data_IF_572315688814
#
_entry.id   IF_572315688814
#
_cell.length_a   1.000
_cell.length_b   1.000
_cell.length_c   1.000
_cell.angle_alpha   90.00
_cell.angle_beta   90.00
_cell.angle_gamma   90.00
#
_symmetry.space_group_name_H-M   'P 1'
#
loop_
_entity.id
_entity.type
_entity.pdbx_description
1 polymer ?
#
# COMPACT_ATOMS: atom_id res chain seq x y z
N UNK A 1 2.92 -11.80 -12.82
CA UNK A 1 2.34 -12.87 -11.66
C UNK A 1 3.29 -11.51 -11.11
N UNK A 2 2.25 -11.19 -9.89
CA UNK A 2 2.43 -9.80 -8.98
C UNK A 2 3.41 -10.31 -8.27
N UNK A 3 4.84 -9.80 -7.97
CA UNK A 3 5.90 -10.51 -6.74
C UNK A 3 5.45 -10.02 -5.47
N UNK A 4 4.73 -10.70 -4.36
CA UNK A 4 4.35 -9.71 -3.15
C UNK A 4 5.29 -9.39 -2.87
N UNK A 5 6.61 -10.23 -2.47
CA UNK A 5 7.61 -10.15 -1.30
C UNK A 5 8.27 -9.08 -1.96
N UNK A 6 8.42 -8.17 -3.15
CA UNK A 6 9.19 -6.98 -3.66
C UNK A 6 8.36 -6.05 -2.94
N UNK A 7 6.97 -6.00 -3.18
CA UNK A 7 6.17 -4.91 -2.42
C UNK A 7 6.36 -4.51 -0.76
N UNK A 8 5.90 -5.57 -0.16
CA UNK A 8 6.49 -5.83 1.23
C UNK A 8 7.63 -5.17 1.89
N UNK A 9 8.79 -5.07 0.99
CA UNK A 9 10.35 -5.06 1.41
C UNK A 9 9.81 -3.19 1.58
N UNK A 10 9.34 -2.90 0.75
CA UNK A 10 9.10 -1.06 1.11
C UNK A 10 8.00 -0.63 2.73
N UNK A 11 7.45 -1.52 2.86
CA UNK A 11 6.27 -1.41 4.44
C UNK A 11 7.47 -1.98 5.54
N UNK A 12 8.16 -2.70 5.12
CA UNK A 12 9.06 -3.64 6.23
C UNK A 12 10.25 -2.88 7.02
N UNK A 13 10.95 -2.16 5.49
CA UNK A 13 11.91 -2.00 5.75
C UNK A 13 11.80 -0.62 7.09
N UNK A 14 13.33 -0.44 7.87
CA UNK A 14 13.75 0.36 8.94
C UNK A 14 14.43 1.36 8.39
N UNK A 15 14.15 2.38 8.86
CA UNK A 15 15.28 3.45 8.61
C UNK A 15 15.06 4.37 7.12
N UNK A 16 14.63 3.91 6.09
CA UNK A 16 14.23 5.11 4.76
C UNK A 16 13.23 5.48 5.33
N UNK A 17 13.13 6.80 4.85
CA UNK A 17 11.87 7.88 5.29
C UNK A 17 10.88 7.54 3.63
N UNK A 18 10.19 7.90 4.61
CA UNK A 18 8.75 7.93 3.93
C UNK A 18 8.75 9.03 1.81
N UNK A 19 9.36 9.97 2.27
CA UNK A 19 9.58 10.79 1.00
C UNK A 19 9.94 10.19 0.33
N UNK A 20 11.21 9.49 0.59
CA UNK A 20 12.17 8.42 -0.14
C UNK A 20 11.81 7.32 -0.94
N UNK A 21 10.92 6.51 -0.17
CA UNK A 21 9.86 5.73 -0.84
C UNK A 21 9.47 5.87 -1.93
N UNK A 22 8.72 7.13 -1.66
CA UNK A 22 7.82 7.18 -2.99
C UNK A 22 8.57 7.80 -4.13
N UNK A 23 9.42 8.97 -3.70
CA UNK A 23 10.38 9.36 -4.88
C UNK A 23 10.94 8.00 -5.54
N UNK A 24 11.50 7.25 -5.03
CA UNK A 24 11.82 5.63 -5.61
C UNK A 24 10.43 5.00 -6.52
N UNK A 25 9.38 5.09 -5.96
CA UNK A 25 8.10 4.33 -6.50
C UNK A 25 7.51 5.35 -7.41
N UNK A 26 7.81 6.76 -7.69
CA UNK A 26 7.39 7.97 -8.46
C UNK A 26 8.36 7.70 -9.61
N UNK A 27 9.22 7.64 -9.65
CA UNK A 27 10.26 7.27 -10.42
C UNK A 27 9.71 5.85 -11.27
N UNK A 28 10.21 4.88 -10.95
CA UNK A 28 9.79 3.40 -11.45
C UNK A 28 8.44 3.29 -11.93
N UNK A 29 7.23 3.64 -11.32
CA UNK A 29 6.27 3.43 -11.57
C UNK A 29 5.19 2.26 -10.56
N UNK A 30 6.55 1.44 -10.38
CA UNK A 30 5.74 0.46 -9.27
C UNK A 30 7.60 -0.55 -8.05
N UNK A 31 6.80 -0.79 -7.26
CA UNK A 31 8.15 -1.12 -6.50
C UNK A 31 8.77 -2.57 -7.15
N UNK A 32 7.95 -3.63 -8.18
CA UNK A 32 8.35 -4.30 -8.85
C UNK A 32 9.37 -4.07 -9.75
N UNK A 33 9.27 -3.10 -10.84
CA UNK A 33 9.57 -1.87 -11.93
C UNK A 33 11.40 -1.53 -11.16
N UNK A 34 11.09 -1.13 -9.62
CA UNK A 34 12.21 -0.57 -8.88
C UNK A 34 13.04 -1.73 -8.96
N UNK A 35 13.07 -2.91 -8.11
CA UNK A 35 14.03 -4.02 -8.09
C UNK A 35 14.21 -4.41 -9.23
N UNK A 36 13.46 -4.58 -10.26
CA UNK A 36 14.22 -5.02 -11.78
C UNK A 36 15.21 -4.14 -11.79
N UNK A 37 14.75 -3.12 -12.30
CA UNK A 37 15.94 -1.80 -12.34
C UNK A 37 17.00 -1.80 -11.74
N UNK A 38 16.81 -1.97 -10.13
CA UNK A 38 18.19 -2.10 -9.37
C UNK A 38 19.12 -3.32 -9.86
N UNK A 39 18.40 -4.66 -10.03
CA UNK A 39 18.91 -5.54 -10.70
C UNK A 39 19.56 -5.40 -11.79
N UNK A 40 19.14 -4.52 -12.88
CA UNK A 40 19.77 -4.50 -14.49
C UNK A 40 20.89 -3.34 -14.42
N UNK A 41 21.12 -3.00 -12.86
CA UNK A 41 22.15 -1.97 -13.10
C UNK A 41 21.67 -0.57 -12.77
N UNK A 42 20.75 -0.12 -12.27
CA UNK A 42 21.05 1.86 -11.80
C UNK A 42 22.15 2.13 -11.99
N UNK A 43 22.52 3.66 -12.27
CA UNK A 43 23.03 4.42 -12.50
C UNK A 43 23.70 5.29 -11.70
N UNK A 44 22.50 5.75 -10.62
CA UNK A 44 22.62 6.64 -9.24
C UNK A 44 23.24 5.96 -7.88
N UNK A 45 24.75 6.01 -7.48
CA UNK A 45 25.07 5.63 -5.99
C UNK A 45 24.10 5.78 -4.95
N UNK A 46 23.27 6.78 -4.52
CA UNK A 46 22.12 7.34 -3.61
C UNK A 46 21.33 6.19 -3.70
N UNK A 47 20.18 5.76 -4.99
CA UNK A 47 19.34 5.43 -5.23
C UNK A 47 20.13 3.74 -5.05
N UNK A 48 21.36 3.31 -5.31
CA UNK A 48 21.40 1.86 -5.20
C UNK A 48 21.73 1.63 -3.76
N UNK A 49 22.13 2.92 -2.66
CA UNK A 49 22.01 2.33 -1.18
C UNK A 49 20.70 2.12 -0.43
N UNK A 50 20.04 2.64 -1.52
CA UNK A 50 18.66 2.72 -0.22
C UNK A 50 17.81 1.27 -1.24
N UNK A 51 17.98 1.02 -2.46
CA UNK A 51 17.71 -0.36 -3.22
C UNK A 51 18.22 -1.19 -2.23
N UNK A 52 19.50 -1.54 -1.64
CA UNK A 52 20.26 -2.55 -1.01
C UNK A 52 19.65 -2.56 0.28
N UNK A 53 19.38 -1.36 1.01
CA UNK A 53 18.99 -1.43 2.00
C UNK A 53 17.25 -1.76 2.29
N UNK A 54 16.65 -1.66 1.39
CA UNK A 54 15.06 -2.09 1.19
C UNK A 54 15.09 -3.26 1.26
N UNK A 55 15.49 -3.77 -0.02
CA UNK A 55 16.02 -5.29 -0.41
C UNK A 55 16.70 -5.91 0.04
N UNK A 56 17.03 -6.07 1.31
CA UNK A 56 18.16 -6.66 1.64
C UNK A 56 17.61 -8.25 2.21
N UNK A 57 18.23 -9.07 2.04
CA UNK A 57 18.13 -10.68 2.28
C UNK A 57 17.19 -10.61 3.87
N UNK A 58 17.41 -10.38 4.48
CA UNK A 58 16.87 -9.84 6.12
C UNK A 58 15.61 -9.33 5.83
N UNK A 59 15.27 -8.45 5.12
CA UNK A 59 13.85 -7.65 4.76
C UNK A 59 12.77 -8.61 3.71
N UNK A 60 13.80 -8.96 2.83
CA UNK A 60 13.19 -9.89 2.05
C UNK A 60 12.61 -11.43 2.99
N UNK A 61 13.24 -11.92 3.48
CA UNK A 61 12.56 -12.80 4.70
C UNK A 61 11.76 -12.24 5.52
N UNK A 62 11.60 -10.82 6.45
CA UNK A 62 10.73 -10.73 7.08
C UNK A 62 9.11 -10.25 5.91
N UNK A 63 9.26 -9.66 4.97
CA UNK A 63 8.45 -9.84 4.18
C UNK A 63 7.50 -11.43 3.42
N UNK A 64 8.34 -12.15 3.34
CA UNK A 64 7.98 -13.44 2.84
C UNK A 64 6.80 -13.77 4.35
N UNK A 65 6.93 -13.55 5.21
CA UNK A 65 6.60 -14.30 6.78
C UNK A 65 5.48 -12.94 7.45
N UNK A 66 5.85 -11.98 6.35
CA UNK A 66 4.64 -11.35 6.57
C UNK A 66 3.03 -11.67 5.32
N UNK A 67 3.43 -11.79 4.71
CA UNK A 67 2.47 -11.88 2.99
C UNK A 67 1.78 -13.52 3.81
N UNK A 68 2.76 -14.58 4.18
CA UNK A 68 2.33 -15.85 5.08
C UNK A 68 0.70 -15.84 5.77
N UNK A 69 1.37 -14.36 7.09
CA UNK A 69 0.77 -13.82 8.12
C UNK A 69 -0.78 -13.26 7.34
N UNK A 70 -0.43 -12.41 6.21
CA UNK A 70 -1.60 -11.73 5.80
C UNK A 70 -2.59 -12.76 4.83
N UNK A 71 -1.80 -13.57 4.55
CA UNK A 71 -2.80 -15.11 4.12
C UNK A 71 -3.36 -15.95 4.75
N UNK A 72 -3.08 -15.95 6.05
CA UNK A 72 -3.33 -17.22 6.92
C UNK A 72 -4.12 -15.89 7.14
N UNK A 73 -5.09 -15.04 7.23
CA UNK A 73 -6.02 -14.39 7.55
C UNK A 73 -7.08 -14.03 6.93
N UNK A 74 -6.71 -14.72 5.49
CA UNK A 74 -7.64 -14.19 4.39
C UNK A 74 -7.50 -12.67 4.09
N UNK A 75 -6.21 -12.40 4.18
CA UNK A 75 -6.14 -10.64 4.11
C UNK A 75 -5.65 -10.68 2.45
N UNK A 76 -5.08 -9.22 1.97
CA UNK A 76 -4.99 -8.88 0.82
C UNK A 76 -4.14 -8.00 0.89
N UNK A 77 -3.20 -7.56 -0.23
CA UNK A 77 -2.14 -6.31 -0.16
C UNK A 77 -2.28 -5.74 -1.67
N UNK A 78 -1.99 -4.26 -1.62
CA UNK A 78 -1.77 -3.71 -3.09
C UNK A 78 -1.11 -2.67 -2.82
N UNK A 79 -0.09 -2.61 -3.58
CA UNK A 79 1.15 -1.38 -3.98
C UNK A 79 0.44 -0.53 -4.69
N UNK A 80 1.27 0.65 -4.20
CA UNK A 80 1.55 2.26 -5.27
C UNK A 80 1.78 2.15 -6.38
N UNK A 81 1.07 2.44 -7.68
CA UNK A 81 1.11 1.57 -9.21
C UNK A 81 1.06 0.28 -9.53
N UNK A 82 0.05 -0.31 -8.36
CA UNK A 82 -0.63 -1.42 -8.80
C UNK A 82 -1.98 -1.45 -9.76
N UNK A 83 -2.59 -1.78 -10.68
CA UNK A 83 -3.74 -1.81 -11.60
C UNK A 83 -5.19 -1.78 -10.38
N UNK A 84 -5.22 -2.07 -9.26
CA UNK A 84 -5.75 -2.53 -8.36
C UNK A 84 -6.13 -1.21 -7.10
N UNK A 85 -5.13 -0.55 -7.14
CA UNK A 85 -4.41 0.48 -6.22
C UNK A 85 -5.89 1.84 -6.91
N UNK A 86 -6.70 2.33 -5.54
CA UNK A 86 -7.47 3.08 -5.88
C UNK A 86 -6.84 4.44 -6.43
N UNK A 87 -7.25 5.42 -7.41
CA UNK A 87 -7.01 6.41 -7.98
C UNK A 87 -6.98 7.00 -7.38
N UNK A 88 -8.16 7.63 -6.61
CA UNK A 88 -8.12 8.96 -5.55
C UNK A 88 -7.16 8.68 -4.66
N UNK A 89 -6.85 7.64 -4.18
CA UNK A 89 -5.94 7.12 -2.84
C UNK A 89 -4.30 7.50 -3.82
N UNK A 90 -3.88 7.41 -4.82
CA UNK A 90 -2.85 7.55 -5.08
C UNK A 90 -2.65 8.69 -5.38
N UNK A 91 -3.79 10.13 -5.83
CA UNK A 91 -3.66 11.39 -5.58
C UNK A 91 -3.71 12.04 -4.55
N UNK A 92 -3.48 11.34 -3.28
CA UNK A 92 -3.05 12.82 -2.29
C UNK A 92 -1.38 12.69 -2.09
N UNK A 93 -1.65 13.83 -1.44
CA UNK A 93 0.02 14.34 -1.28
C UNK A 93 0.75 13.23 -0.38
N UNK A 94 0.40 12.33 0.76
CA UNK A 94 1.29 11.18 0.80
C UNK A 94 0.13 10.06 0.49
N UNK A 95 0.12 9.41 -0.38
CA UNK A 95 -0.15 8.34 -0.63
C UNK A 95 0.29 7.14 0.08
N UNK A 96 -0.59 6.13 0.36
CA UNK A 96 0.01 4.96 1.26
C UNK A 96 0.82 3.84 0.22
N UNK A 97 1.78 3.34 0.60
CA UNK A 97 3.03 2.98 -0.18
C UNK A 97 2.43 1.41 -0.56
N UNK A 98 1.95 0.58 0.51
CA UNK A 98 0.67 -0.36 0.40
C UNK A 98 -0.33 -0.50 1.24
N UNK A 99 -1.25 -1.13 0.79
CA UNK A 99 -2.92 -1.74 1.00
C UNK A 99 -2.85 -2.79 2.03
N UNK A 100 -3.12 -2.74 3.41
CA UNK A 100 -3.25 -4.04 3.89
C UNK A 100 -4.72 -4.30 4.00
N UNK A 101 -5.53 -4.83 3.66
CA UNK A 101 -6.80 -5.48 4.05
C UNK A 101 -7.50 -6.85 4.32
N UNK A 102 -8.76 -6.78 4.84
CA UNK A 102 -9.38 -8.20 5.41
C UNK A 102 -10.61 -8.54 4.40
N UNK A 103 -10.59 -9.04 4.11
CA UNK A 103 -12.01 -9.69 3.26
C UNK A 103 -11.97 -9.53 1.64
N UNK A 104 -13.10 -9.43 1.33
CA UNK A 104 -13.08 -9.26 -0.31
C UNK A 104 -12.77 -7.66 -0.88
N UNK A 105 -11.32 -7.66 -1.98
CA UNK A 105 -11.38 -6.15 -2.39
C UNK A 105 -12.60 -5.91 -3.10
N UNK A 106 -13.26 -4.89 -3.09
CA UNK A 106 -14.30 -4.02 -3.78
C UNK A 106 -13.92 -3.77 -5.17
N UNK A 107 -12.95 -4.97 -6.63
CA UNK A 107 -12.72 -3.81 -7.68
C UNK A 107 -14.01 -3.47 -8.43
N UNK A 108 -14.79 -3.68 -7.93
CA UNK A 108 -16.15 -3.29 -9.19
C UNK A 108 -16.56 -2.16 -8.67
N UNK A 109 -16.31 -1.29 -7.71
CA UNK A 109 -16.61 -0.09 -7.15
C UNK A 109 -15.80 1.06 -7.53
N UNK A 110 -16.44 2.07 -8.34
CA UNK A 110 -15.77 2.95 -8.86
C UNK A 110 -15.21 4.45 -7.50
N UNK A 111 -16.89 4.35 -6.70
CA UNK A 111 -17.10 5.46 -5.77
C UNK A 111 -16.84 5.11 -4.51
N UNK A 112 -16.43 5.83 -4.14
CA UNK A 112 -16.51 5.60 -2.13
C UNK A 112 -16.86 6.55 -1.53
N UNK A 113 -17.78 6.72 -0.94
CA UNK A 113 -18.38 8.23 0.31
C UNK A 113 -18.23 7.45 1.44
N UNK A 114 -17.03 8.67 2.29
CA UNK A 114 -16.71 8.41 3.84
C UNK A 114 -17.75 9.04 4.75
N UNK A 115 -18.17 8.08 5.75
CA UNK A 115 -18.92 8.53 6.72
C UNK A 115 -18.31 9.10 8.05
N UNK A 116 -18.10 9.71 8.31
CA UNK A 116 -17.57 10.58 9.95
C UNK A 116 -18.11 11.16 10.81
N UNK A 117 -17.95 11.17 11.96
CA UNK A 117 -19.00 11.64 12.61
C UNK A 117 -18.39 11.36 14.44
N UNK A 118 -19.36 11.79 15.41
CA UNK A 118 -18.60 11.70 16.85
C UNK A 118 -18.54 10.37 17.11
N UNK A 119 -17.37 9.81 17.92
CA UNK A 119 -17.08 8.53 18.89
C UNK A 119 -18.33 8.30 19.62
N UNK A 120 -19.07 9.17 20.22
CA UNK A 120 -20.28 9.13 20.73
C UNK A 120 -21.62 9.84 20.44
N UNK A 121 -21.94 9.26 19.46
CA UNK A 121 -23.16 10.30 18.83
C UNK A 121 -24.43 9.69 19.37
N UNK A 122 -25.53 11.17 19.48
CA UNK A 122 -26.56 11.15 19.36
C UNK A 122 -27.38 10.04 19.39
N UNK A 123 -28.39 9.34 19.95
CA UNK A 123 -29.59 8.27 18.98
C UNK A 123 -30.08 8.86 17.64
N UNK A 124 -30.48 10.64 17.37
CA UNK A 124 -30.50 11.10 16.50
C UNK A 124 -29.52 11.21 15.46
N UNK A 125 -28.05 11.20 15.40
CA UNK A 125 -27.30 11.30 14.80
C UNK A 125 -26.57 9.98 14.39
N UNK A 126 -27.48 8.83 15.12
CA UNK A 126 -27.17 7.75 14.82
C UNK A 126 -28.26 7.10 13.86
N UNK A 127 -29.49 7.19 13.86
CA UNK A 127 -30.45 7.05 12.88
C UNK A 127 -30.28 7.84 11.73
N UNK A 128 -30.16 9.30 11.80
CA UNK A 128 -30.06 9.76 10.51
C UNK A 128 -28.76 9.46 9.94
N UNK A 129 -26.91 8.94 10.04
CA UNK A 129 -26.53 8.03 9.15
C UNK A 129 -27.11 6.61 8.62
N UNK A 130 -27.08 6.22 9.15
CA UNK A 130 -27.78 4.71 8.82
C UNK A 130 -29.10 4.99 7.99
N UNK A 131 -29.94 5.94 8.09
CA UNK A 131 -30.96 6.50 6.78
C UNK A 131 -30.26 6.85 5.52
N UNK A 132 -29.45 7.75 5.73
CA UNK A 132 -28.40 8.31 4.69
C UNK A 132 -27.90 7.31 3.92
N UNK A 133 -27.00 6.37 4.72
CA UNK A 133 -26.33 5.14 4.13
C UNK A 133 -27.44 4.13 3.66
N UNK A 134 -28.57 3.83 3.62
CA UNK A 134 -29.33 3.27 3.30
C UNK A 134 -30.01 3.62 1.98
N UNK A 135 -30.26 4.69 1.70
CA UNK A 135 -29.89 5.34 0.46
C UNK A 135 -29.41 5.71 -0.43
N UNK A 136 -28.08 5.76 -0.42
CA UNK A 136 -26.66 5.23 -1.53
C UNK A 136 -26.69 4.31 -1.97
#
# INVERSE_FOLDING_TARGET
MMNPVKTICLSVVDGVSYDDKLALIMRHGSAINLFECYEKNSTDKNEIALCEKIFSKANQKKAKDEIEKIRSVGGWMIALGAPEYPKNLSQIDKPPLVLFGKGKWPRNYQKFIGFIGPRKPSQYGMRTAKWIANDL
#
